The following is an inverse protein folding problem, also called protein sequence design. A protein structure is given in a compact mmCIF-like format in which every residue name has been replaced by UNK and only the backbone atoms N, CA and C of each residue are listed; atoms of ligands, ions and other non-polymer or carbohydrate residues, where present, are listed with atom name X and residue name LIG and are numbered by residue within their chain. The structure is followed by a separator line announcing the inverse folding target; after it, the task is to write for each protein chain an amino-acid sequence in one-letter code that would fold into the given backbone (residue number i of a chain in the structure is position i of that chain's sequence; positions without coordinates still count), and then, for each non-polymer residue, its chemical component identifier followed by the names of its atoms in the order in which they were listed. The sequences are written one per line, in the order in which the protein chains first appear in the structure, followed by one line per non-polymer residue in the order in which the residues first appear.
data_IF_289037149597
#
_entry.id   IF_289037149597
#
_cell.length_a   1.000
_cell.length_b   1.000
_cell.length_c   1.000
_cell.angle_alpha   90.00
_cell.angle_beta   90.00
_cell.angle_gamma   90.00
#
_symmetry.space_group_name_H-M   'P 1'
#
loop_
_entity.id
_entity.type
_entity.pdbx_description
1 polymer ?
#
# COMPACT_ATOMS: atom_id res chain seq x y z
N UNK A 1 9.94 24.53 21.55
CA UNK A 1 11.29 24.28 20.83
C UNK A 1 10.95 25.25 19.76
N UNK A 2 11.52 26.25 19.41
CA UNK A 2 11.83 27.02 18.38
C UNK A 2 12.73 26.57 16.58
N UNK A 3 12.02 26.37 15.96
CA UNK A 3 12.06 25.95 14.45
C UNK A 3 11.74 26.60 13.07
N UNK A 4 12.36 26.20 12.55
CA UNK A 4 12.19 26.73 11.16
C UNK A 4 11.46 25.85 10.08
N UNK A 5 10.81 26.42 9.24
CA UNK A 5 10.08 25.13 7.92
C UNK A 5 10.92 24.25 7.26
N UNK A 6 12.33 24.87 6.80
CA UNK A 6 13.73 24.14 6.20
C UNK A 6 13.76 23.50 7.83
N UNK A 7 14.21 23.01 8.68
CA UNK A 7 14.19 22.12 9.93
C UNK A 7 13.46 21.10 9.62
N UNK A 8 12.10 21.40 9.75
CA UNK A 8 11.06 20.73 10.29
C UNK A 8 10.63 19.99 8.81
N UNK A 9 11.03 20.38 7.58
CA UNK A 9 10.87 19.60 6.47
C UNK A 9 12.24 18.27 6.47
N UNK A 10 13.06 19.22 6.72
CA UNK A 10 14.63 18.13 6.66
C UNK A 10 14.26 16.82 7.87
N UNK A 11 13.79 17.39 8.97
CA UNK A 11 13.67 16.50 10.32
C UNK A 11 12.34 15.26 9.82
N UNK A 12 11.51 15.51 8.46
CA UNK A 12 10.93 14.70 8.24
C UNK A 12 10.91 14.30 6.98
N UNK A 13 12.22 14.65 6.21
CA UNK A 13 12.75 13.92 5.14
C UNK A 13 13.77 12.28 5.99
N UNK A 14 14.10 12.75 6.74
CA UNK A 14 14.70 12.26 7.82
C UNK A 14 14.41 10.92 8.44
N UNK A 15 12.98 10.99 8.92
CA UNK A 15 12.24 10.09 8.93
C UNK A 15 12.09 9.09 8.28
N UNK A 16 11.45 9.72 7.07
CA UNK A 16 10.61 8.85 6.02
C UNK A 16 11.91 8.20 5.18
N UNK A 17 13.22 8.47 4.80
CA UNK A 17 14.49 8.21 5.10
C UNK A 17 15.15 7.38 5.80
N UNK A 18 14.64 6.98 7.41
CA UNK A 18 15.26 6.18 8.17
C UNK A 18 16.47 6.81 8.18
N UNK A 19 16.92 7.73 8.26
CA UNK A 19 18.11 8.70 9.08
C UNK A 19 18.18 8.51 10.36
N UNK A 20 17.44 8.38 10.82
CA UNK A 20 17.15 8.86 12.37
C UNK A 20 17.24 7.41 12.88
N UNK A 21 16.34 7.08 12.66
CA UNK A 21 16.19 5.48 12.89
C UNK A 21 16.71 4.79 12.07
N UNK A 22 16.93 2.78 12.77
CA UNK A 22 17.04 1.81 11.49
C UNK A 22 15.47 2.05 10.74
N UNK A 23 15.33 0.90 9.54
CA UNK A 23 14.31 0.82 9.34
C UNK A 23 13.36 0.37 10.15
N UNK A 24 13.49 -0.87 10.96
CA UNK A 24 12.49 -1.68 11.61
C UNK A 24 12.14 -0.80 12.72
N UNK A 25 13.08 0.60 13.20
CA UNK A 25 12.84 1.22 14.59
C UNK A 25 11.93 2.58 13.88
N UNK A 26 11.86 2.84 12.96
CA UNK A 26 10.93 3.90 12.20
C UNK A 26 9.78 3.20 11.66
N UNK A 27 9.40 2.10 11.31
CA UNK A 27 8.06 1.00 11.05
C UNK A 27 7.81 1.19 12.54
N UNK A 28 8.42 0.96 13.15
CA UNK A 28 7.52 0.64 14.95
C UNK A 28 7.00 1.62 15.18
N UNK A 29 7.64 2.79 15.50
CA UNK A 29 7.67 4.16 15.80
C UNK A 29 6.68 4.75 14.80
N UNK A 30 6.01 4.34 13.99
CA UNK A 30 5.28 4.63 12.57
C UNK A 30 3.87 4.20 13.06
N UNK A 31 4.16 3.41 13.67
CA UNK A 31 3.09 2.34 14.12
C UNK A 31 2.00 2.88 15.21
N UNK A 32 0.48 2.47 14.88
CA UNK A 32 -0.37 3.33 15.58
C UNK A 32 -0.64 2.38 17.05
N UNK A 33 -0.99 3.04 18.27
CA UNK A 33 -1.03 2.98 19.64
C UNK A 33 -2.26 2.37 20.05
N UNK A 34 -3.07 3.45 19.54
CA UNK A 34 -4.43 3.00 20.07
C UNK A 34 -5.65 3.95 19.13
N UNK A 35 -6.66 3.05 19.17
CA UNK A 35 -7.54 3.85 18.69
C UNK A 35 -8.61 5.21 19.41
N UNK A 36 -9.11 6.23 18.51
CA UNK A 36 -10.24 6.97 18.89
C UNK A 36 -11.57 6.53 18.57
N UNK A 37 -12.77 6.78 19.20
CA UNK A 37 -13.97 6.80 18.93
C UNK A 37 -14.22 7.15 17.78
N UNK A 38 -13.62 8.03 16.89
CA UNK A 38 -13.54 8.16 15.28
C UNK A 38 -12.58 7.58 14.54
N UNK A 39 -13.31 6.99 13.75
CA UNK A 39 -12.73 5.74 12.31
C UNK A 39 -11.38 6.29 11.62
N UNK A 40 -11.56 8.21 11.36
CA UNK A 40 -10.48 8.46 10.36
C UNK A 40 -9.78 9.20 11.85
N UNK A 41 -9.43 8.53 13.24
CA UNK A 41 -8.53 9.27 13.73
C UNK A 41 -8.08 8.19 14.46
N UNK A 42 -6.63 7.52 14.57
CA UNK A 42 -5.80 7.04 15.16
C UNK A 42 -5.11 7.63 16.02
N UNK A 43 -4.30 7.19 16.94
CA UNK A 43 -3.23 8.26 17.80
C UNK A 43 -1.84 7.00 17.91
N UNK A 44 -0.83 7.53 17.25
CA UNK A 44 0.49 6.79 18.12
C UNK A 44 1.50 7.04 18.77
N UNK A 45 2.92 6.91 18.62
CA UNK A 45 3.75 7.98 19.57
C UNK A 45 4.57 9.08 19.20
N UNK A 46 4.14 10.04 18.75
CA UNK A 46 3.26 10.80 19.45
C UNK A 46 2.06 11.32 18.66
N UNK A 47 2.27 10.66 17.26
CA UNK A 47 1.30 11.21 16.15
C UNK A 47 0.42 11.44 16.70
N UNK A 48 -0.67 12.09 15.96
CA UNK A 48 -2.23 11.85 15.38
C UNK A 48 -1.92 11.11 13.92
N UNK A 49 -2.66 10.52 13.55
CA UNK A 49 -2.62 9.79 12.49
C UNK A 49 -4.36 9.71 11.64
N UNK A 50 -4.39 10.19 10.77
CA UNK A 50 -5.82 10.88 9.54
C UNK A 50 -5.82 9.90 8.67
N UNK A 51 -6.68 8.53 8.93
CA UNK A 51 -7.23 8.09 8.13
C UNK A 51 -8.13 8.57 6.59
N UNK A 52 -6.97 9.02 5.52
CA UNK A 52 -7.79 9.71 4.78
C UNK A 52 -8.49 8.93 3.82
N UNK A 53 -9.39 8.24 3.25
CA UNK A 53 -10.57 7.75 1.59
C UNK A 53 -10.48 8.76 0.56
N UNK A 54 -10.28 10.21 0.69
CA UNK A 54 -10.67 11.15 -0.38
C UNK A 54 -9.81 11.76 -1.39
N UNK A 55 -8.56 11.09 -1.01
CA UNK A 55 -7.03 11.20 -1.50
C UNK A 55 -6.88 10.91 -3.03
N UNK A 56 -7.45 9.95 -3.43
CA UNK A 56 -7.26 9.17 -4.60
C UNK A 56 -8.81 8.42 -5.16
N UNK A 57 -9.17 8.70 -6.49
CA UNK A 57 -9.83 7.71 -7.30
C UNK A 57 -11.02 6.90 -6.75
N UNK A 58 -9.80 5.40 -6.33
CA UNK A 58 -10.32 4.30 -5.92
C UNK A 58 -10.60 4.39 -4.24
N UNK A 59 -10.68 5.34 -3.66
CA UNK A 59 -11.12 5.75 -2.95
C UNK A 59 -10.22 4.42 -1.37
N UNK A 60 -9.10 4.72 -1.55
CA UNK A 60 -8.35 3.79 -0.64
C UNK A 60 -7.66 4.24 0.30
N UNK A 61 -7.69 4.40 1.58
CA UNK A 61 -7.13 4.75 3.04
C UNK A 61 -5.75 4.93 2.39
N UNK A 62 -5.22 6.31 2.99
CA UNK A 62 -3.73 6.90 3.12
C UNK A 62 -3.94 7.71 4.39
N UNK A 63 -2.93 6.94 5.06
CA UNK A 63 -2.93 7.30 6.78
C UNK A 63 -1.82 8.92 6.44
N UNK A 64 -2.45 9.94 7.09
CA UNK A 64 -1.40 11.01 7.19
C UNK A 64 -1.05 11.09 8.41
N UNK A 65 0.32 11.16 8.80
CA UNK A 65 0.62 11.17 10.54
C UNK A 65 1.01 12.55 10.91
N UNK A 66 0.31 13.03 11.55
CA UNK A 66 0.24 14.56 11.90
C UNK A 66 0.96 14.93 13.61
N UNK A 67 1.27 16.35 13.44
CA UNK A 67 1.60 16.65 15.04
C UNK A 67 1.23 18.34 14.75
N UNK A 68 0.59 18.37 15.76
CA UNK A 68 0.27 20.08 15.87
C UNK A 68 0.88 20.60 17.12
N UNK A 69 1.01 21.92 17.31
CA UNK A 69 1.93 22.34 18.31
C UNK A 69 1.45 24.13 18.16
N UNK A 70 1.06 24.52 19.79
CA UNK A 70 0.16 25.72 19.69
C UNK A 70 1.58 26.24 20.58
N UNK A 71 1.76 27.51 20.88
CA UNK A 71 2.35 28.63 22.05
C UNK A 71 1.76 30.09 21.55
N UNK A 72 1.02 29.85 22.84
CA UNK A 72 0.33 31.86 22.05
C UNK A 72 -0.16 31.96 21.15
N UNK A 73 0.14 32.97 20.19
CA UNK A 73 -0.10 33.08 18.98
C UNK A 73 0.50 32.44 17.58
N UNK A 74 1.37 31.56 18.05
CA UNK A 74 2.62 30.35 17.28
C UNK A 74 1.66 29.27 17.05
N UNK A 75 1.68 28.80 15.89
CA UNK A 75 1.07 27.42 15.44
C UNK A 75 1.89 26.86 14.70
N UNK A 76 1.88 25.77 14.49
CA UNK A 76 2.38 24.75 13.69
C UNK A 76 1.24 23.31 13.90
N UNK A 77 1.19 22.61 12.49
CA UNK A 77 0.86 21.60 11.69
C UNK A 77 2.22 20.80 10.81
N UNK A 78 2.49 19.83 11.73
CA UNK A 78 3.63 18.42 11.07
C UNK A 78 2.97 17.48 10.32
N UNK A 79 3.12 17.08 9.38
CA UNK A 79 2.32 15.95 8.46
C UNK A 79 3.51 15.42 7.62
N UNK A 80 3.38 13.69 7.75
CA UNK A 80 4.07 13.29 6.66
C UNK A 80 3.05 12.08 6.20
N UNK A 81 3.30 11.85 5.01
CA UNK A 81 2.39 10.84 4.33
C UNK A 81 4.19 9.63 3.89
N UNK A 82 3.50 8.65 4.34
CA UNK A 82 4.86 7.57 4.39
C UNK A 82 4.57 6.89 2.90
N UNK A 83 3.15 6.92 2.13
CA UNK A 83 3.29 6.04 1.52
C UNK A 83 3.14 6.91 -0.06
N UNK A 84 3.56 8.39 0.32
CA UNK A 84 3.80 9.01 -1.13
C UNK A 84 5.44 9.71 -0.90
N UNK A 85 6.28 9.39 0.40
CA UNK A 85 7.09 10.24 0.73
C UNK A 85 7.29 11.82 0.87
N UNK A 86 6.19 11.79 1.31
CA UNK A 86 5.64 13.37 1.55
C UNK A 86 5.64 13.90 2.76
N UNK A 87 6.28 15.07 2.89
CA UNK A 87 6.73 15.75 4.02
C UNK A 87 6.01 17.40 3.85
N UNK A 88 5.34 17.67 5.24
CA UNK A 88 4.24 18.63 4.60
C UNK A 88 4.51 19.72 5.71
N UNK A 89 4.69 20.87 6.24
CA UNK A 89 4.61 21.48 7.73
C UNK A 89 4.32 22.98 7.06
N UNK A 90 3.26 23.00 7.93
CA UNK A 90 2.85 24.34 8.21
C UNK A 90 2.99 25.14 8.97
N UNK A 91 3.79 26.71 9.31
CA UNK A 91 3.49 27.73 10.82
C UNK A 91 3.17 28.78 10.08
N UNK A 92 2.40 29.12 11.20
CA UNK A 92 1.56 30.38 11.07
C UNK A 92 1.64 31.46 12.35
N UNK A 93 1.42 32.52 12.55
CA UNK A 93 1.30 33.14 13.68
C UNK A 93 0.77 34.94 13.36
N UNK A 94 -0.18 34.68 14.68
CA UNK A 94 -0.92 36.04 14.96
C UNK A 94 -2.10 35.96 15.07
N UNK A 95 -2.90 36.78 15.26
CA UNK A 95 -4.24 36.87 16.44
C UNK A 95 -4.97 36.06 15.13
N UNK A 96 -4.96 36.63 13.82
CA UNK A 96 -5.99 36.06 12.99
C UNK A 96 -6.14 34.61 12.81
N UNK A 97 -5.03 34.52 12.62
CA UNK A 97 -5.02 32.28 12.60
C UNK A 97 -5.26 32.15 13.91
N UNK A 98 -5.18 32.45 15.21
CA UNK A 98 -4.75 31.68 16.59
C UNK A 98 -6.37 31.73 16.56
N UNK A 99 -7.68 32.68 16.24
CA UNK A 99 -9.12 32.82 16.36
C UNK A 99 -9.39 31.96 15.19
N UNK A 100 -9.11 31.25 14.47
CA UNK A 100 -9.16 30.58 13.11
C UNK A 100 -8.53 28.86 13.40
N UNK A 101 -8.83 28.30 14.54
CA UNK A 101 -8.06 27.05 14.85
C UNK A 101 -7.87 26.38 13.71
N UNK A 102 -9.01 25.87 12.65
CA UNK A 102 -8.14 24.79 11.60
C UNK A 102 -7.67 25.35 10.69
N UNK A 103 -7.34 26.55 10.36
CA UNK A 103 -6.37 26.96 9.34
C UNK A 103 -5.24 26.10 8.65
N UNK A 104 -4.32 25.58 9.54
CA UNK A 104 -3.10 24.80 9.52
C UNK A 104 -3.68 23.47 8.77
N UNK A 105 -4.75 22.84 9.15
CA UNK A 105 -4.96 21.36 9.13
C UNK A 105 -5.87 21.01 7.40
N UNK A 106 -6.72 22.41 7.66
CA UNK A 106 -7.29 22.95 5.78
C UNK A 106 -6.16 23.18 4.75
N UNK A 107 -4.96 23.85 5.24
CA UNK A 107 -3.97 24.11 4.11
C UNK A 107 -3.05 22.98 3.63
N UNK A 108 -2.93 21.82 5.09
CA UNK A 108 -2.29 20.35 5.03
C UNK A 108 -3.20 20.10 3.64
N UNK A 109 -4.51 19.63 4.22
CA UNK A 109 -6.14 18.94 3.68
C UNK A 109 -5.41 19.26 1.88
N UNK A 110 -5.74 20.54 1.75
CA UNK A 110 -6.01 21.15 0.72
C UNK A 110 -4.71 21.17 -0.62
N UNK A 111 -3.51 20.80 0.31
CA UNK A 111 -2.65 21.08 -0.27
C UNK A 111 -1.80 19.20 -0.69
N UNK A 112 -2.79 18.30 0.07
CA UNK A 112 -2.57 16.76 -0.40
C UNK A 112 -3.35 16.56 -0.91
N UNK A 113 -4.54 17.04 -1.51
CA UNK A 113 -5.63 17.11 -2.46
C UNK A 113 -5.14 17.57 -3.45
N UNK A 114 -4.16 18.18 -3.83
CA UNK A 114 -3.85 18.65 -5.10
C UNK A 114 -2.43 18.07 -5.26
N UNK A 115 -1.71 17.33 -4.75
CA UNK A 115 -0.95 17.09 -5.02
C UNK A 115 -0.67 15.04 -5.47
N UNK A 116 -1.50 14.88 -3.95
CA UNK A 116 -1.21 12.52 -4.29
C UNK A 116 -2.10 12.35 -5.85
N UNK A 117 -3.23 12.98 -5.95
CA UNK A 117 -3.72 12.45 -7.15
C UNK A 117 -2.71 12.63 -8.64
N UNK A 118 -2.26 13.36 -8.46
CA UNK A 118 -1.20 13.94 -9.31
C UNK A 118 -0.11 12.79 -9.46
N UNK A 119 0.24 12.49 -8.06
CA UNK A 119 1.55 11.31 -7.95
C UNK A 119 1.18 10.21 -7.81
N UNK A 120 -0.32 9.58 -7.67
CA UNK A 120 -0.66 8.68 -7.90
C UNK A 120 -0.55 7.87 -9.70
N UNK A 121 -0.78 9.26 -10.23
CA UNK A 121 -1.12 8.88 -11.61
C UNK A 121 0.00 8.74 -12.32
N UNK A 122 1.09 9.44 -11.78
CA UNK A 122 2.48 9.02 -12.46
C UNK A 122 2.98 7.65 -11.84
N UNK A 123 2.46 7.16 -10.77
CA UNK A 123 2.97 6.02 -9.76
C UNK A 123 2.62 5.16 -10.92
N UNK A 124 1.40 5.03 -10.91
CA UNK A 124 0.90 4.31 -12.28
C UNK A 124 1.18 4.05 -13.48
N UNK A 125 1.56 5.24 -14.07
CA UNK A 125 2.49 4.90 -15.39
C UNK A 125 3.98 4.76 -15.30
N UNK A 126 4.45 4.74 -14.37
CA UNK A 126 5.63 3.86 -13.73
C UNK A 126 5.78 2.77 -13.77
N UNK A 127 4.24 2.04 -12.78
CA UNK A 127 4.19 0.54 -12.52
C UNK A 127 4.41 -0.34 -14.32
N UNK A 128 3.49 0.86 -14.68
CA UNK A 128 2.91 -0.11 -16.21
C UNK A 128 4.34 0.11 -16.84
N UNK A 129 4.75 0.65 -16.96
CA UNK A 129 6.25 0.43 -17.68
C UNK A 129 7.35 -0.19 -17.15
N UNK A 130 7.59 -0.35 -15.63
CA UNK A 130 8.55 -0.97 -15.10
C UNK A 130 8.06 -2.62 -14.85
N UNK A 131 6.65 -2.37 -14.20
CA UNK A 131 6.38 -3.87 -13.20
C UNK A 131 5.50 -4.68 -13.83
N UNK A 132 4.69 -4.02 -14.59
CA UNK A 132 3.55 -4.90 -15.60
C UNK A 132 3.89 -5.48 -16.80
N UNK A 133 3.17 -6.62 -17.36
CA UNK A 133 3.53 -7.17 -18.51
C UNK A 133 3.65 -8.80 -18.26
N UNK A 134 4.33 -9.34 -18.84
CA UNK A 134 4.10 -10.95 -19.50
C UNK A 134 5.42 -11.31 -18.94
N UNK A 135 5.02 -12.41 -17.81
CA UNK A 135 6.57 -12.92 -16.95
C UNK A 135 6.53 -14.57 -17.70
N UNK A 136 7.57 -14.83 -18.38
CA UNK A 136 7.27 -16.19 -19.41
C UNK A 136 8.38 -16.74 -18.66
N UNK A 137 8.39 -18.44 -17.86
CA UNK A 137 9.42 -19.59 -18.95
C UNK A 137 8.61 -20.38 -19.94
N UNK A 138 9.42 -20.55 -21.51
CA UNK A 138 8.15 -21.49 -22.03
C UNK A 138 9.05 -22.61 -22.46
N UNK A 139 10.30 -23.35 -21.08
CA UNK A 139 10.56 -24.13 -20.92
C UNK A 139 9.79 -24.82 -20.50
N UNK A 140 8.98 -24.86 -19.28
CA UNK A 140 8.14 -24.99 -18.15
C UNK A 140 6.52 -24.47 -18.48
N UNK A 141 6.56 -24.39 -19.55
CA UNK A 141 5.12 -23.85 -20.34
C UNK A 141 4.21 -22.91 -18.71
N UNK A 142 5.02 -22.30 -18.14
CA UNK A 142 4.79 -21.06 -16.97
C UNK A 142 4.25 -19.57 -17.09
N UNK A 143 3.54 -19.02 -16.99
CA UNK A 143 3.32 -17.25 -17.21
C UNK A 143 2.39 -17.47 -15.83
N UNK A 144 3.15 -15.67 -15.61
CA UNK A 144 2.13 -14.84 -14.79
C UNK A 144 1.91 -13.82 -15.55
N UNK A 145 0.76 -13.42 -15.66
CA UNK A 145 0.60 -11.62 -16.43
C UNK A 145 -0.33 -10.66 -15.50
N UNK A 146 0.64 -9.85 -15.47
CA UNK A 146 1.00 -8.27 -14.30
C UNK A 146 0.10 -7.74 -15.44
N UNK A 147 -1.04 -7.00 -15.00
CA UNK A 147 -1.66 -5.42 -15.37
C UNK A 147 -1.35 -4.39 -14.26
N UNK A 148 -1.40 -2.83 -14.74
CA UNK A 148 -1.83 -1.51 -14.11
C UNK A 148 -3.37 -1.38 -14.22
N UNK A 149 -4.59 -1.31 -13.60
CA UNK A 149 -5.76 -1.07 -14.03
C UNK A 149 -5.90 0.21 -12.95
N UNK A 150 -7.24 0.61 -13.06
CA UNK A 150 -7.69 1.30 -12.17
C UNK A 150 -7.58 1.17 -10.84
N UNK A 151 -7.89 -0.10 -10.38
CA UNK A 151 -7.66 0.13 -8.68
C UNK A 151 -5.89 0.31 -8.54
N UNK A 152 -5.83 -0.30 -7.47
CA UNK A 152 -4.48 -0.21 -6.05
C UNK A 152 -3.71 -1.23 -6.85
N UNK A 153 -2.11 -1.47 -6.70
CA UNK A 153 -1.40 -2.79 -6.79
C UNK A 153 -1.31 -3.02 -8.57
N UNK A 154 -1.16 -4.08 -8.67
CA UNK A 154 -0.76 -5.13 -9.72
C UNK A 154 -1.57 -6.11 -9.85
N UNK A 155 -3.00 -6.37 -11.20
CA UNK A 155 -3.61 -6.65 -10.95
C UNK A 155 -2.97 -8.57 -11.66
N UNK A 156 -3.08 -9.47 -11.25
CA UNK A 156 -2.74 -10.46 -11.65
C UNK A 156 -4.15 -11.39 -13.04
N UNK A 157 -3.84 -10.98 -14.60
CA UNK A 157 -4.40 -11.82 -15.35
C UNK A 157 -4.47 -12.77 -15.77
N UNK A 158 -3.33 -13.50 -15.57
CA UNK A 158 -2.70 -14.95 -15.65
C UNK A 158 -2.01 -15.85 -14.62
N UNK A 159 -2.07 -16.86 -14.46
CA UNK A 159 -1.12 -17.43 -13.56
C UNK A 159 -0.99 -19.06 -13.74
N UNK A 160 -0.15 -19.49 -14.62
CA UNK A 160 0.10 -21.07 -15.24
C UNK A 160 1.16 -21.22 -14.62
N UNK A 161 1.34 -22.44 -13.78
CA UNK A 161 3.00 -23.12 -13.62
C UNK A 161 2.83 -23.83 -14.17
N UNK A 162 3.56 -24.64 -15.59
CA UNK A 162 4.12 -25.68 -16.05
C UNK A 162 2.73 -26.64 -16.38
N UNK A 163 2.13 -25.61 -17.43
CA UNK A 163 0.56 -25.95 -17.85
C UNK A 163 -0.45 -25.85 -17.09
N UNK A 164 -0.27 -25.80 -15.74
CA UNK A 164 -1.20 -26.00 -14.39
C UNK A 164 -2.16 -24.42 -14.00
N UNK A 165 -3.38 -24.31 -14.69
CA UNK A 165 -3.77 -22.97 -14.13
C UNK A 165 -4.04 -23.03 -12.61
N UNK A 166 -3.21 -22.07 -12.08
CA UNK A 166 -2.93 -21.55 -10.78
C UNK A 166 -4.40 -20.68 -10.29
N UNK A 167 -4.62 -19.78 -10.98
CA UNK A 167 -5.65 -18.88 -10.28
C UNK A 167 -6.78 -19.56 -10.38
N UNK A 168 -7.43 -20.50 -10.97
CA UNK A 168 -8.42 -21.15 -11.29
C UNK A 168 -8.79 -21.88 -10.43
N UNK A 169 -7.34 -22.48 -9.77
CA UNK A 169 -7.83 -23.53 -8.87
C UNK A 169 -7.05 -23.55 -7.17
N UNK A 170 -7.11 -21.44 -7.15
CA UNK A 170 -5.84 -21.43 -6.13
C UNK A 170 -6.60 -22.24 -4.93
N UNK A 171 -8.19 -22.49 -4.56
CA UNK A 171 -8.52 -22.47 -3.19
C UNK A 171 -8.27 -24.58 -2.85
N UNK A 172 -7.52 -24.99 -4.09
CA UNK A 172 -7.28 -26.38 -3.79
C UNK A 172 -5.98 -26.46 -2.81
N UNK A 173 -5.07 -25.43 -2.76
CA UNK A 173 -4.08 -25.04 -1.81
C UNK A 173 -4.14 -24.57 -0.64
N UNK A 174 -5.77 -24.90 -0.35
CA UNK A 174 -6.22 -24.75 1.31
C UNK A 174 -6.40 -25.91 1.49
N UNK A 175 -6.14 -26.55 2.91
CA UNK A 175 -6.23 -27.03 3.64
C UNK A 175 -7.40 -27.98 3.40
N UNK A 176 -9.03 -27.22 3.06
CA UNK A 176 -10.22 -27.78 2.75
C UNK A 176 -10.50 -28.14 1.43
N UNK A 177 -9.45 -27.91 0.64
CA UNK A 177 -9.63 -28.16 -0.87
C UNK A 177 -11.00 -27.50 -1.75
N UNK A 178 -11.81 -26.65 -1.56
CA UNK A 178 -12.84 -26.28 -1.45
C UNK A 178 -13.47 -26.00 -2.99
N UNK A 179 -12.26 -26.43 -3.94
CA UNK A 179 -12.57 -26.62 -5.35
C UNK A 179 -13.76 -24.83 -5.53
N UNK A 180 -14.38 -24.02 -4.83
CA UNK A 180 -14.29 -23.06 -5.04
C UNK A 180 -14.07 -22.00 -5.67
N UNK A 181 -14.24 -20.98 -6.62
CA UNK A 181 -13.65 -19.70 -7.06
C UNK A 181 -13.38 -18.53 -6.12
N UNK A 182 -12.60 -18.27 -6.30
CA UNK A 182 -12.47 -17.27 -5.22
C UNK A 182 -13.10 -16.17 -6.10
N UNK A 183 -14.26 -14.80 -5.21
CA UNK A 183 -14.77 -13.86 -5.91
C UNK A 183 -13.35 -12.98 -5.54
N UNK A 184 -13.51 -12.12 -6.96
CA UNK A 184 -13.11 -10.70 -7.27
C UNK A 184 -11.18 -10.72 -7.99
N UNK A 185 -10.39 -9.79 -8.08
CA UNK A 185 -9.06 -10.25 -8.60
C UNK A 185 -8.00 -10.05 -7.90
N UNK A 186 -7.39 -11.03 -8.07
CA UNK A 186 -5.87 -11.16 -7.52
C UNK A 186 -5.11 -10.45 -7.83
N UNK A 187 -4.69 -9.73 -6.64
CA UNK A 187 -3.58 -8.31 -7.14
C UNK A 187 -2.20 -8.45 -6.29
N UNK A 188 -1.25 -8.20 -6.43
CA UNK A 188 0.15 -8.17 -6.19
C UNK A 188 0.02 -6.42 -5.04
N UNK A 189 0.57 -6.39 -4.20
CA UNK A 189 0.95 -5.32 -3.02
C UNK A 189 2.90 -5.55 -2.84
N UNK A 190 2.89 -4.00 -2.88
CA UNK A 190 4.43 -4.20 -2.14
C UNK A 190 4.61 -4.65 -0.57
N UNK A 191 5.31 -5.79 0.20
CA UNK A 191 5.44 -5.86 1.16
C UNK A 191 6.94 -4.81 1.82
N UNK A 192 6.97 -3.99 1.49
CA UNK A 192 8.49 -3.04 1.62
C UNK A 192 9.51 -3.93 2.12
N UNK A 193 9.37 -5.17 1.57
CA UNK A 193 10.65 -5.85 2.28
C UNK A 193 11.61 -6.54 1.16
N UNK A 194 13.03 -5.89 0.94
CA UNK A 194 14.02 -5.91 -0.18
C UNK A 194 15.61 -6.49 0.37
N UNK A 195 15.77 -7.15 -0.41
CA UNK A 195 16.95 -7.72 -0.62
C UNK A 195 17.86 -8.02 -1.56
N UNK A 196 18.84 -6.30 -1.71
CA UNK A 196 19.40 -6.51 -2.73
C UNK A 196 18.79 -5.60 -3.85
N UNK A 197 18.80 -6.54 -4.78
CA UNK A 197 17.81 -6.11 -6.45
C UNK A 197 16.50 -7.03 -6.37
N UNK A 198 16.25 -7.41 -5.12
CA UNK A 198 14.71 -8.48 -4.69
C UNK A 198 13.75 -7.82 -3.89
N UNK A 199 12.37 -7.47 -4.36
CA UNK A 199 11.47 -6.91 -3.93
C UNK A 199 10.44 -8.16 -3.86
N UNK A 200 10.13 -8.28 -2.25
CA UNK A 200 8.72 -9.12 -2.19
C UNK A 200 7.38 -8.04 -2.07
N UNK A 201 6.57 -9.03 -2.59
CA UNK A 201 4.99 -8.75 -3.04
C UNK A 201 3.96 -9.80 -2.24
N UNK A 202 3.37 -8.84 -1.75
CA UNK A 202 1.77 -10.06 -1.48
C UNK A 202 0.65 -9.57 -2.37
N UNK A 203 0.22 -11.06 -2.84
CA UNK A 203 -1.10 -11.53 -3.37
C UNK A 203 -2.04 -11.20 -2.19
N UNK A 204 -3.05 -10.18 -2.50
CA UNK A 204 -4.79 -10.91 -2.17
C UNK A 204 -5.14 -11.12 -3.26
N UNK A 205 -6.69 -10.88 -2.75
CA UNK A 205 -8.01 -11.10 -3.34
C UNK A 205 -8.51 -9.89 -3.22
N UNK A 206 -8.61 -9.18 -4.32
CA UNK A 206 -9.66 -7.77 -3.71
C UNK A 206 -11.41 -8.37 -3.15
N UNK A 207 -11.98 -8.08 -2.68
CA UNK A 207 -13.29 -7.58 -2.31
C UNK A 207 -13.88 -7.03 -3.51
N UNK A 208 -14.49 -7.99 -4.32
CA UNK A 208 -15.56 -7.50 -5.25
C UNK A 208 -16.87 -8.14 -4.66
N UNK A 209 -17.74 -7.04 -4.87
CA UNK A 209 -19.14 -7.25 -4.58
C UNK A 209 -19.63 -8.43 -5.57
N UNK A 210 -20.40 -9.89 -5.26
CA UNK A 210 -20.23 -10.78 -5.99
C UNK A 210 -21.58 -10.32 -6.57
N UNK A 211 -21.73 -10.67 -7.76
CA UNK A 211 -22.71 -10.58 -8.25
C UNK A 211 -24.32 -10.89 -8.27
N UNK A 212 -24.12 -12.01 -6.73
CA UNK A 212 -24.87 -12.22 -5.62
C UNK A 212 -25.08 -11.78 -4.58
N UNK A 213 -24.77 -10.33 -4.31
CA UNK A 213 -25.04 -9.16 -3.15
C UNK A 213 -25.44 -9.56 -1.99
N UNK A 214 -24.30 -10.71 -1.55
CA UNK A 214 -24.90 -11.25 0.07
C UNK A 214 -24.50 -9.79 0.91
N UNK A 215 -25.68 -9.78 1.58
CA UNK A 215 -25.48 -8.54 2.67
C UNK A 215 -24.70 -8.21 3.71
N UNK A 216 -23.74 -9.60 3.76
CA UNK A 216 -22.99 -9.39 4.77
C UNK A 216 -22.44 -8.00 5.18
N UNK A 217 -21.78 -7.48 4.64
CA UNK A 217 -21.36 -5.93 5.05
C UNK A 217 -21.92 -4.98 5.33
N UNK A 218 -23.43 -5.24 5.27
CA UNK A 218 -24.38 -4.09 5.38
C UNK A 218 -25.36 -4.56 6.59
N UNK A 219 -25.40 -6.08 7.10
CA UNK A 219 -25.88 -6.89 8.29
C UNK A 219 -24.92 -6.82 8.91
N UNK A 220 -23.58 -6.85 8.89
CA UNK A 220 -22.50 -6.65 10.16
C UNK A 220 -22.39 -5.40 10.87
N UNK A 221 -22.46 -5.55 12.70
CA UNK A 221 -22.55 -4.61 13.55
C UNK A 221 -20.75 -3.99 12.82
N UNK A 222 -20.19 -4.26 12.36
CA UNK A 222 -18.81 -3.40 11.78
C UNK A 222 -18.97 -3.12 10.43
N UNK A 223 -18.23 -2.00 10.35
CA UNK A 223 -17.96 -1.89 8.55
C UNK A 223 -16.75 -2.55 7.61
N UNK A 224 -16.59 -2.79 6.87
CA UNK A 224 -16.08 -3.58 6.03
C UNK A 224 -15.80 -4.97 6.56
N UNK A 225 -16.77 -5.80 6.71
CA UNK A 225 -16.40 -7.13 7.85
C UNK A 225 -16.22 -8.24 6.88
N UNK A 226 -16.18 -8.35 5.26
CA UNK A 226 -15.05 -9.14 4.58
C UNK A 226 -13.92 -8.57 4.72
N UNK A 227 -13.53 -7.84 5.34
CA UNK A 227 -12.12 -7.63 4.68
C UNK A 227 -11.40 -8.51 5.93
N UNK A 228 -11.11 -9.53 5.64
CA UNK A 228 -10.01 -10.63 6.23
C UNK A 228 -9.08 -11.01 6.00
N UNK A 229 -8.42 -9.80 4.64
CA UNK A 229 -7.42 -10.64 3.50
C UNK A 229 -6.09 -10.75 4.73
N UNK A 230 -6.14 -10.01 5.52
CA UNK A 230 -4.74 -10.10 6.87
C UNK A 230 -4.74 -11.21 7.36
N UNK A 231 -5.83 -12.31 7.80
CA UNK A 231 -5.77 -13.31 8.36
C UNK A 231 -5.85 -14.34 7.62
N UNK A 232 -6.30 -14.60 6.24
CA UNK A 232 -5.98 -15.46 5.09
C UNK A 232 -4.73 -15.69 4.55
N UNK A 233 -3.40 -14.58 4.88
CA UNK A 233 -2.14 -14.83 4.53
C UNK A 233 -1.00 -15.93 5.01
N UNK A 234 -0.61 -16.42 3.93
CA UNK A 234 -0.14 -18.18 4.33
C UNK A 234 -0.90 -18.99 4.54
N UNK A 235 -2.12 -19.13 4.25
CA UNK A 235 -3.41 -19.75 4.40
C UNK A 235 -3.34 -21.49 3.17
N UNK A 236 -2.70 -20.68 2.21
CA UNK A 236 -2.68 -21.12 0.32
C UNK A 236 -1.37 -21.61 0.47
N UNK A 237 -0.88 -23.22 1.13
CA UNK A 237 0.47 -23.05 0.42
C UNK A 237 0.74 -24.31 -0.23
N UNK A 238 2.46 -23.93 -0.82
CA UNK A 238 2.59 -25.20 -1.87
C UNK A 238 4.17 -25.31 -1.59
N UNK A 239 4.70 -26.09 -1.25
CA UNK A 239 5.87 -26.55 -1.04
C UNK A 239 6.74 -25.93 0.19
N UNK A 240 5.69 -25.88 1.19
CA UNK A 240 5.95 -25.66 2.44
C UNK A 240 6.27 -23.70 2.26
N UNK A 241 5.88 -22.77 1.43
CA UNK A 241 5.83 -21.35 0.72
C UNK A 241 4.27 -20.78 0.81
N UNK A 242 4.17 -20.37 1.29
CA UNK A 242 2.93 -19.04 0.70
C UNK A 242 2.95 -18.42 -0.56
N UNK A 243 1.63 -19.29 -1.18
CA UNK A 243 1.49 -18.98 -2.74
C UNK A 243 1.48 -17.26 -2.97
N UNK A 244 1.13 -16.59 -2.23
CA UNK A 244 0.36 -15.47 -2.26
C UNK A 244 2.06 -14.71 -2.28
N UNK A 245 2.91 -15.33 -1.73
CA UNK A 245 4.48 -14.32 -2.28
C UNK A 245 5.21 -14.41 -3.33
N UNK A 246 5.13 -13.41 -3.37
CA UNK A 246 5.96 -13.05 -5.13
C UNK A 246 7.21 -12.15 -5.16
N UNK A 247 8.39 -12.39 -5.43
CA UNK A 247 9.62 -12.26 -5.00
C UNK A 247 10.04 -11.11 -7.12
N UNK A 248 10.01 -9.85 -6.72
CA UNK A 248 10.53 -9.51 -8.48
C UNK A 248 12.00 -9.18 -8.73
N UNK A 249 12.80 -9.18 -9.07
CA UNK A 249 14.12 -8.91 -9.13
C UNK A 249 14.38 -7.52 -10.31
N UNK A 250 15.01 -6.74 -9.44
CA UNK A 250 14.54 -5.11 -10.08
C UNK A 250 15.90 -5.06 -10.78
N UNK A 251 16.05 -4.50 -11.99
CA UNK A 251 17.33 -4.03 -12.96
C UNK A 251 17.92 -2.74 -11.88
N UNK A 252 18.85 -2.27 -12.67
CA UNK A 252 19.47 -0.81 -11.92
C UNK A 252 18.35 0.54 -12.99
N UNK A 253 17.82 0.21 -13.82
CA UNK A 253 17.21 0.84 -14.08
C UNK A 253 15.72 1.02 -13.68
N UNK A 254 15.43 0.70 -12.88
CA UNK A 254 14.20 0.32 -11.91
C UNK A 254 12.83 -1.05 -13.03
N UNK A 255 13.64 -1.28 -14.32
CA UNK A 255 12.29 -2.11 -14.72
C UNK A 255 12.75 -3.79 -14.02
N UNK A 256 11.76 -4.47 -13.83
CA UNK A 256 11.63 -6.12 -13.64
C UNK A 256 12.41 -6.51 -14.19
N UNK A 257 13.35 -7.71 -14.48
CA UNK A 257 14.05 -8.74 -14.92
C UNK A 257 13.49 -10.08 -15.26
N UNK A 258 12.86 -10.15 -13.85
CA UNK A 258 11.78 -11.60 -13.74
C UNK A 258 11.29 -11.59 -12.36
N UNK A 259 10.19 -12.76 -12.20
CA UNK A 259 9.65 -12.63 -11.36
C UNK A 259 9.02 -13.51 -10.76
N UNK A 260 8.81 -14.49 -9.32
CA UNK A 260 9.12 -15.46 -9.05
C UNK A 260 8.15 -16.08 -7.79
N UNK A 261 6.73 -16.66 -8.47
CA UNK A 261 5.77 -17.25 -7.01
C UNK A 261 6.66 -17.99 -6.16
N UNK A 262 6.99 -17.46 -5.26
CA UNK A 262 7.41 -18.12 -4.30
C UNK A 262 7.27 -19.72 -4.40
N UNK A 263 6.27 -20.10 -3.95
CA UNK A 263 5.54 -21.18 -3.63
C UNK A 263 5.75 -22.71 -4.86
N UNK A 264 5.89 -22.01 -5.94
CA UNK A 264 6.27 -22.87 -6.92
C UNK A 264 7.80 -22.85 -7.43
N UNK A 265 8.63 -21.95 -6.92
CA UNK A 265 10.43 -21.87 -7.12
C UNK A 265 10.48 -22.15 -8.27
N UNK A 266 9.99 -21.24 -9.35
CA UNK A 266 10.21 -21.24 -10.93
C UNK A 266 10.51 -19.94 -10.94
N UNK A 267 10.99 -19.33 -11.86
CA UNK A 267 11.60 -18.35 -11.87
C UNK A 267 11.55 -17.50 -13.41
N UNK A 268 10.49 -16.64 -13.43
CA UNK A 268 9.76 -16.47 -15.15
C UNK A 268 10.24 -14.73 -15.14
N UNK A 269 11.00 -15.18 -16.63
CA UNK A 269 11.64 -13.86 -16.98
C UNK A 269 10.36 -13.05 -18.04
N UNK A 270 10.60 -11.25 -17.77
CA UNK A 270 9.93 -10.47 -18.55
C UNK A 270 10.26 -10.45 -19.97
N UNK A 271 9.12 -10.60 -20.76
CA UNK A 271 8.80 -10.43 -22.24
C UNK A 271 8.82 -9.56 -22.63
N UNK A 272 8.20 -8.57 -22.19
CA UNK A 272 7.31 -6.95 -22.41
C UNK A 272 6.06 -6.73 -22.78
N UNK A 273 5.44 -5.55 -22.17
CA UNK A 273 4.35 -5.36 -22.69
C UNK A 273 3.90 -5.45 -24.09
N UNK A 274 2.77 -5.98 -24.22
CA UNK A 274 1.71 -5.98 -25.60
C UNK A 274 0.87 -4.83 -25.84
#
# INVERSE_FOLDING_TARGET
MYSSTRDMLSFGVAILSNRLLSPLATRKWLSPTTFTSSRGHVLGAPWEIQRADRLVPDGRVVDIYTKAGDLGLYHTMFALVPDYDIVVNVMTAGKEVTDEFFVQSHVISQTLKAIIPALDAVTKQEAKKNLAGIYQDKESDSVVELEVDDGPGLAIKEWTVKGFNVLGNFTFYNIAASGRTLPGIARLYPSSLKAGSQKSWRMVFDQVDDEKGEPFDEEAAYPDARCVNWGTMDRFTYDFAGLEEFVMTVGKDGVVKSLSPVGFGVSLAKQGYM
#
